data_IF_990926408847
#
_entry.id   IF_990926408847
#
_cell.length_a   1.000
_cell.length_b   1.000
_cell.length_c   1.000
_cell.angle_alpha   90.00
_cell.angle_beta   90.00
_cell.angle_gamma   90.00
#
_symmetry.space_group_name_H-M   'P 1'
#
loop_
_entity.id
_entity.type
_entity.pdbx_description
1 polymer ?
#
# COMPACT_ATOMS: atom_id res chain seq x y z
N UNK A 1 41.92 -47.83 -19.55
CA UNK A 1 41.38 -46.53 -19.51
C UNK A 1 41.26 -46.24 -18.16
N UNK A 2 41.67 -45.00 -17.44
CA UNK A 2 41.70 -44.64 -16.85
C UNK A 2 40.36 -43.71 -15.76
N UNK A 3 39.71 -44.19 -14.79
CA UNK A 3 38.64 -44.41 -14.29
C UNK A 3 37.95 -42.57 -14.09
N UNK A 4 37.14 -41.91 -14.71
CA UNK A 4 36.68 -40.66 -14.65
C UNK A 4 36.07 -40.18 -13.59
N UNK A 5 36.62 -39.12 -12.56
CA UNK A 5 35.81 -39.06 -11.16
C UNK A 5 35.14 -37.70 -11.21
N UNK A 6 34.75 -37.08 -10.32
CA UNK A 6 34.24 -35.87 -10.33
C UNK A 6 33.43 -35.10 -11.55
N UNK A 7 33.41 -33.89 -11.69
CA UNK A 7 32.56 -33.51 -12.72
C UNK A 7 33.06 -33.68 -14.46
N UNK A 8 32.33 -34.50 -15.10
CA UNK A 8 33.33 -34.97 -16.70
C UNK A 8 31.67 -34.41 -17.51
N UNK A 9 32.58 -33.52 -18.68
CA UNK A 9 31.71 -32.98 -19.62
C UNK A 9 31.82 -34.21 -21.45
N UNK A 10 31.11 -34.47 -21.96
CA UNK A 10 31.29 -35.51 -22.69
C UNK A 10 30.03 -34.98 -23.89
N UNK A 11 29.94 -34.83 -25.22
CA UNK A 11 29.26 -34.40 -25.91
C UNK A 11 28.16 -32.89 -25.48
N UNK A 12 28.92 -32.37 -24.95
CA UNK A 12 28.23 -31.17 -24.02
C UNK A 12 27.24 -31.25 -23.32
N UNK A 13 27.24 -32.79 -22.55
CA UNK A 13 26.83 -32.86 -21.59
C UNK A 13 27.51 -32.97 -20.36
N UNK A 14 27.24 -32.11 -19.05
CA UNK A 14 28.10 -32.62 -17.82
C UNK A 14 27.55 -33.73 -16.69
N UNK A 15 28.47 -34.63 -16.47
CA UNK A 15 27.94 -35.76 -15.63
C UNK A 15 28.81 -35.57 -14.39
N UNK A 16 28.78 -36.19 -13.17
CA UNK A 16 29.24 -36.33 -12.05
C UNK A 16 29.59 -37.75 -11.50
N UNK A 17 30.43 -38.23 -11.37
CA UNK A 17 31.24 -39.67 -10.86
C UNK A 17 31.51 -39.32 -9.58
N UNK A 18 31.46 -40.49 -8.32
CA UNK A 18 31.67 -40.64 -7.78
C UNK A 18 33.54 -41.20 -7.62
N UNK A 19 33.86 -41.02 -6.69
CA UNK A 19 35.57 -41.89 -6.36
C UNK A 19 35.38 -43.00 -7.25
N UNK A 20 34.81 -43.49 -6.53
CA UNK A 20 34.21 -45.33 -6.96
C UNK A 20 33.91 -45.48 -8.67
N UNK A 21 34.15 -44.27 -9.32
CA UNK A 21 33.50 -44.11 -10.82
C UNK A 21 31.77 -44.70 -10.91
N UNK A 22 30.95 -44.36 -9.66
CA UNK A 22 29.62 -44.34 -9.74
C UNK A 22 29.19 -42.87 -10.64
N UNK A 23 28.10 -43.17 -11.43
CA UNK A 23 27.78 -41.91 -12.55
C UNK A 23 26.47 -41.48 -11.49
N UNK A 24 26.21 -40.26 -10.49
CA UNK A 24 25.24 -39.56 -10.15
C UNK A 24 23.83 -39.27 -10.56
N UNK A 25 23.21 -39.90 -10.26
CA UNK A 25 21.62 -39.16 -10.51
C UNK A 25 20.66 -38.56 -9.28
N UNK A 26 19.62 -37.54 -9.75
CA UNK A 26 18.83 -37.24 -8.60
C UNK A 26 19.41 -35.82 -8.31
N UNK A 27 18.70 -35.32 -7.28
CA UNK A 27 19.04 -34.55 -6.29
C UNK A 27 20.39 -35.04 -5.86
N UNK A 28 21.71 -34.56 -6.06
CA UNK A 28 22.60 -34.54 -4.73
C UNK A 28 23.34 -32.96 -4.43
N UNK A 29 23.78 -32.73 -3.66
CA UNK A 29 24.57 -31.80 -2.92
C UNK A 29 26.30 -32.34 -2.66
N UNK A 30 26.48 -31.07 -3.37
CA UNK A 30 28.41 -31.33 -4.05
C UNK A 30 28.62 -29.55 -3.43
N UNK A 31 29.56 -29.79 -2.63
CA UNK A 31 30.45 -28.29 -2.44
C UNK A 31 29.33 -27.33 -1.57
N UNK A 32 28.92 -27.69 -1.11
CA UNK A 32 27.64 -27.13 -0.23
C UNK A 32 26.52 -26.66 -1.63
N UNK A 33 26.97 -27.06 -2.44
CA UNK A 33 25.28 -26.52 -3.84
C UNK A 33 24.74 -27.83 -3.76
N UNK A 34 23.39 -27.71 -4.45
CA UNK A 34 22.65 -28.63 -4.77
C UNK A 34 22.63 -28.71 -6.15
N UNK A 35 22.91 -29.83 -7.06
CA UNK A 35 22.46 -30.29 -8.50
C UNK A 35 21.42 -31.05 -8.30
N UNK A 36 20.89 -31.29 -10.04
CA UNK A 36 20.36 -32.47 -10.52
C UNK A 36 20.90 -33.08 -11.62
N UNK A 37 20.84 -34.21 -11.22
CA UNK A 37 21.31 -35.23 -12.67
C UNK A 37 19.78 -36.05 -13.20
N UNK A 38 19.45 -36.20 -14.50
CA UNK A 38 18.98 -37.15 -14.49
C UNK A 38 19.02 -38.65 -14.66
N UNK A 39 17.86 -38.89 -14.89
CA UNK A 39 18.01 -40.66 -14.95
C UNK A 39 19.18 -41.35 -16.00
N UNK A 40 19.60 -40.41 -17.04
CA UNK A 40 20.31 -40.82 -17.81
C UNK A 40 21.87 -39.99 -17.05
N UNK A 41 22.24 -39.33 -16.12
CA UNK A 41 23.20 -38.82 -15.56
C UNK A 41 23.53 -37.38 -15.94
N UNK A 42 22.79 -36.83 -16.90
CA UNK A 42 23.28 -35.50 -17.28
C UNK A 42 22.70 -34.51 -16.56
N UNK A 43 23.78 -33.58 -16.07
CA UNK A 43 23.50 -32.27 -15.04
C UNK A 43 22.27 -31.32 -16.04
N UNK A 44 21.23 -31.04 -14.78
CA UNK A 44 20.32 -30.15 -15.28
C UNK A 44 20.67 -29.04 -15.25
N UNK A 45 20.13 -27.93 -16.17
CA UNK A 45 20.44 -26.40 -16.51
C UNK A 45 18.70 -26.04 -17.15
N UNK A 46 18.82 -24.70 -16.82
CA UNK A 46 17.33 -24.06 -17.16
C UNK A 46 16.63 -24.61 -15.98
N UNK A 47 15.16 -24.36 -16.47
CA UNK A 47 13.92 -24.78 -15.50
C UNK A 47 13.57 -26.26 -15.92
N UNK A 48 13.52 -26.54 -14.74
CA UNK A 48 12.82 -27.83 -14.81
C UNK A 48 11.67 -28.88 -14.41
N UNK A 49 11.11 -29.14 -14.72
CA UNK A 49 9.36 -29.39 -13.84
C UNK A 49 10.02 -31.21 -13.27
N UNK A 50 10.23 -31.26 -12.21
CA UNK A 50 10.51 -32.58 -11.83
C UNK A 50 9.19 -32.77 -10.22
N UNK A 51 8.59 -34.03 -10.93
CA UNK A 51 7.34 -34.38 -9.46
C UNK A 51 6.49 -33.28 -9.32
N UNK A 52 6.47 -32.87 -10.26
CA UNK A 52 5.03 -31.36 -10.59
C UNK A 52 5.32 -30.35 -9.80
N UNK A 53 6.75 -29.87 -9.54
CA UNK A 53 7.49 -29.05 -9.07
C UNK A 53 8.47 -28.30 -9.74
N UNK A 54 8.48 -27.01 -10.35
CA UNK A 54 9.26 -26.18 -10.89
C UNK A 54 10.56 -26.23 -10.14
N UNK A 55 11.93 -26.24 -10.64
CA UNK A 55 13.12 -25.74 -10.22
C UNK A 55 13.59 -24.97 -11.50
N UNK A 56 15.05 -24.31 -11.01
CA UNK A 56 15.67 -23.52 -12.12
C UNK A 56 17.26 -23.96 -11.82
N UNK A 57 18.16 -24.14 -12.45
CA UNK A 57 19.49 -24.49 -12.48
C UNK A 57 19.69 -23.86 -13.16
N UNK A 58 21.48 -22.94 -13.21
CA UNK A 58 22.41 -21.47 -13.30
C UNK A 58 22.73 -22.43 -14.27
N UNK A 59 23.58 -22.39 -15.31
CA UNK A 59 24.48 -23.05 -16.36
C UNK A 59 25.51 -23.45 -16.05
N UNK A 60 25.92 -23.38 -14.50
CA UNK A 60 27.01 -24.07 -13.78
C UNK A 60 26.35 -25.55 -13.25
N UNK A 61 25.14 -25.75 -13.22
CA UNK A 61 24.36 -27.05 -12.81
C UNK A 61 23.74 -26.71 -11.21
N UNK A 62 24.18 -25.13 -10.47
CA UNK A 62 23.78 -25.07 -9.03
C UNK A 62 22.26 -24.85 -9.17
N UNK A 63 21.45 -25.49 -8.09
CA UNK A 63 20.11 -24.98 -8.07
C UNK A 63 19.96 -23.67 -7.56
N UNK A 64 18.52 -22.65 -8.03
CA UNK A 64 18.35 -21.69 -8.20
C UNK A 64 17.84 -21.66 -6.40
N UNK A 65 18.24 -20.34 -5.66
CA UNK A 65 17.11 -20.23 -4.55
C UNK A 65 16.99 -18.77 -4.10
N UNK A 66 16.32 -18.30 -3.65
CA UNK A 66 15.92 -16.74 -3.43
C UNK A 66 15.57 -16.21 -4.95
N UNK A 67 15.10 -15.10 -4.61
CA UNK A 67 15.23 -14.31 -5.90
C UNK A 67 16.09 -14.10 -6.92
N UNK A 68 15.93 -14.62 -8.26
CA UNK A 68 16.48 -14.80 -9.63
C UNK A 68 16.02 -13.86 -10.51
N UNK A 69 17.26 -13.64 -11.56
CA UNK A 69 16.69 -12.91 -12.58
C UNK A 69 16.95 -13.83 -14.03
N UNK A 70 15.47 -14.00 -14.35
CA UNK A 70 16.15 -15.04 -15.53
C UNK A 70 15.84 -14.48 -17.03
N UNK A 71 16.52 -13.99 -17.75
CA UNK A 71 15.76 -13.03 -19.08
C UNK A 71 15.63 -11.80 -18.28
N UNK A 72 14.42 -11.63 -19.02
CA UNK A 72 13.65 -10.19 -18.28
C UNK A 72 12.70 -9.76 -17.29
N UNK A 73 12.37 -11.56 -16.48
CA UNK A 73 11.69 -11.80 -15.38
C UNK A 73 12.22 -11.51 -14.29
N UNK A 74 11.89 -11.83 -12.95
CA UNK A 74 12.18 -12.00 -11.50
C UNK A 74 11.24 -13.57 -11.11
N UNK A 75 11.98 -13.90 -11.05
CA UNK A 75 11.16 -15.73 -10.27
C UNK A 75 11.84 -15.58 -8.63
N UNK A 76 11.44 -16.07 -7.81
CA UNK A 76 11.65 -16.73 -6.44
C UNK A 76 11.58 -17.91 -6.13
N UNK A 77 12.69 -18.57 -5.95
CA UNK A 77 12.77 -19.52 -5.86
C UNK A 77 12.78 -20.07 -3.89
N UNK A 78 11.82 -21.13 -3.27
CA UNK A 78 11.82 -21.54 -1.92
C UNK A 78 13.56 -21.76 -1.66
N UNK A 79 13.76 -21.82 -0.11
CA UNK A 79 14.94 -22.43 0.49
C UNK A 79 15.21 -23.75 -0.22
N UNK A 80 13.74 -24.72 -0.71
CA UNK A 80 14.07 -26.06 -1.08
C UNK A 80 14.22 -26.26 -2.73
N UNK A 81 14.73 -24.67 -3.13
CA UNK A 81 14.61 -25.00 -4.44
C UNK A 81 13.77 -24.57 -5.89
N UNK A 82 12.55 -24.70 -4.90
CA UNK A 82 10.78 -25.08 -5.68
C UNK A 82 10.09 -23.45 -6.29
N UNK A 83 10.01 -23.19 -7.05
CA UNK A 83 9.39 -21.68 -7.78
C UNK A 83 8.61 -21.54 -7.55
N UNK A 84 8.20 -20.55 -6.53
CA UNK A 84 7.19 -19.99 -6.18
C UNK A 84 6.32 -19.35 -6.86
N UNK A 85 5.01 -19.50 -6.27
CA UNK A 85 3.81 -18.53 -7.12
C UNK A 85 2.77 -18.12 -5.98
N UNK A 86 1.66 -16.84 -6.37
CA UNK A 86 1.15 -16.35 -5.78
C UNK A 86 1.65 -15.36 -4.71
N UNK A 87 1.32 -15.06 -3.35
CA UNK A 87 1.91 -14.22 -2.75
C UNK A 87 2.54 -14.52 -1.87
N UNK A 88 3.75 -13.94 -1.78
CA UNK A 88 5.25 -13.95 -1.27
C UNK A 88 5.69 -13.16 0.07
N UNK A 89 5.73 -13.58 1.03
CA UNK A 89 6.57 -12.35 1.84
C UNK A 89 8.31 -12.64 2.15
N UNK A 90 8.93 -11.63 1.76
CA UNK A 90 10.61 -11.52 1.56
C UNK A 90 11.15 -10.31 2.03
N UNK A 91 11.75 -10.63 3.24
CA UNK A 91 12.26 -9.48 3.77
C UNK A 91 11.52 -8.62 4.35
N UNK A 92 10.04 -9.22 5.23
CA UNK A 92 9.49 -8.51 5.43
C UNK A 92 8.29 -7.31 4.37
N UNK A 93 8.44 -7.26 3.33
CA UNK A 93 8.05 -6.79 1.57
C UNK A 93 6.85 -8.42 1.60
N UNK A 94 6.01 -7.96 0.50
CA UNK A 94 4.85 -8.53 0.31
C UNK A 94 5.04 -8.21 -1.54
N UNK A 95 5.03 -9.65 -2.31
CA UNK A 95 5.20 -9.62 -3.55
C UNK A 95 4.31 -10.77 -3.92
N UNK A 96 4.01 -10.13 -5.50
CA UNK A 96 3.02 -11.59 -6.12
C UNK A 96 3.83 -12.26 -6.83
N UNK A 97 3.94 -13.60 -7.41
CA UNK A 97 4.63 -13.73 -8.32
C UNK A 97 3.14 -15.17 -9.30
N UNK A 98 3.06 -14.89 -10.63
CA UNK A 98 2.17 -15.72 -11.87
C UNK A 98 2.32 -16.87 -11.36
N UNK A 99 1.09 -17.58 -12.01
CA UNK A 99 1.41 -19.01 -12.56
C UNK A 99 2.05 -19.67 -13.09
N UNK A 100 3.11 -18.73 -14.18
CA UNK A 100 4.31 -18.94 -15.00
C UNK A 100 5.38 -18.37 -13.60
N UNK A 101 5.68 -18.23 -12.88
CA UNK A 101 6.46 -17.55 -12.01
C UNK A 101 7.23 -16.62 -11.84
N UNK A 102 6.31 -15.66 -12.73
CA UNK A 102 6.99 -14.41 -12.91
C UNK A 102 6.44 -13.28 -11.88
N UNK A 103 7.75 -12.47 -11.74
CA UNK A 103 6.88 -11.44 -10.63
C UNK A 103 6.02 -10.33 -11.04
N UNK A 104 4.70 -9.92 -10.45
CA UNK A 104 4.07 -9.48 -10.89
C UNK A 104 4.64 -7.69 -10.61
N UNK A 105 4.20 -7.08 -11.67
CA UNK A 105 4.05 -5.54 -11.59
C UNK A 105 2.92 -4.78 -12.18
N UNK A 106 2.19 -3.37 -11.78
CA UNK A 106 1.60 -2.83 -12.03
C UNK A 106 0.42 -3.24 -11.20
N UNK A 107 -0.59 -2.63 -11.82
CA UNK A 107 -2.21 -3.28 -11.65
C UNK A 107 -2.36 -4.92 -11.99
N UNK A 108 -2.82 -5.47 -11.04
CA UNK A 108 -3.05 -7.38 -11.13
C UNK A 108 -4.65 -7.40 -10.63
N UNK A 109 -5.73 -7.66 -11.30
CA UNK A 109 -6.38 -8.77 -10.35
C UNK A 109 -6.43 -10.28 -10.60
N UNK A 110 -6.23 -10.27 -9.10
CA UNK A 110 -6.16 -11.89 -8.37
C UNK A 110 -7.42 -12.14 -8.03
N UNK A 111 -8.43 -13.52 -8.15
CA UNK A 111 -9.36 -13.78 -7.94
C UNK A 111 -10.34 -12.72 -8.65
N UNK A 112 -11.05 -11.60 -7.64
CA UNK A 112 -12.56 -10.57 -7.62
C UNK A 112 -11.74 -9.29 -7.21
N UNK A 113 -10.41 -9.27 -6.80
CA UNK A 113 -9.44 -7.98 -6.24
C UNK A 113 -8.57 -7.96 -7.43
N UNK A 114 -8.61 -6.25 -6.59
CA UNK A 114 -7.67 -5.81 -7.55
C UNK A 114 -6.17 -5.38 -6.33
N UNK A 115 -5.33 -5.15 -7.40
CA UNK A 115 -3.95 -5.08 -6.49
C UNK A 115 -3.11 -4.37 -8.00
N UNK A 116 -1.94 -3.09 -6.47
CA UNK A 116 -0.91 -2.79 -7.37
C UNK A 116 0.57 -3.26 -6.77
N UNK A 117 1.61 -3.65 -7.74
CA UNK A 117 2.67 -3.21 -7.62
C UNK A 117 3.53 -2.63 -8.04
N UNK A 118 4.24 -2.49 -6.90
CA UNK A 118 5.52 -0.93 -7.43
C UNK A 118 6.37 -1.56 -8.38
N UNK A 119 7.00 -0.47 -8.92
CA UNK A 119 8.22 -1.12 -9.97
C UNK A 119 9.48 -1.93 -9.61
N UNK A 120 9.87 -2.49 -8.04
CA UNK A 120 10.41 -3.54 -7.91
C UNK A 120 9.94 -4.15 -7.09
N UNK A 121 8.20 -4.88 -7.83
CA UNK A 121 7.54 -5.56 -7.58
C UNK A 121 6.66 -5.74 -5.94
N UNK A 122 6.97 -5.00 -5.26
CA UNK A 122 6.26 -4.69 -3.53
C UNK A 122 4.89 -4.44 -3.73
N UNK A 123 3.85 -5.20 -2.93
CA UNK A 123 2.48 -4.92 -2.87
C UNK A 123 2.26 -3.13 -2.49
N UNK A 124 1.60 -2.81 -2.82
CA UNK A 124 1.06 -1.54 -2.80
C UNK A 124 -0.23 -1.41 -1.43
N UNK A 125 0.05 -0.74 -0.32
CA UNK A 125 -0.93 -0.62 0.90
C UNK A 125 -0.88 0.97 1.21
N UNK A 126 -2.29 1.49 1.89
CA UNK A 126 -2.63 2.88 1.96
C UNK A 126 -2.95 3.84 1.32
N UNK A 127 -3.04 4.90 0.71
CA UNK A 127 -2.70 6.05 -0.09
C UNK A 127 -1.77 6.36 -0.91
N UNK A 128 -2.07 6.27 -2.34
CA UNK A 128 -0.48 5.92 -3.56
C UNK A 128 -1.24 6.65 -4.28
N UNK A 129 -0.72 7.68 -4.87
CA UNK A 129 -0.78 8.68 -6.59
C UNK A 129 0.12 8.38 -7.40
N UNK A 130 -0.67 7.55 -8.41
CA UNK A 130 -0.15 7.19 -9.53
C UNK A 130 -0.35 7.66 -10.83
N UNK A 131 0.05 8.72 -11.66
CA UNK A 131 -0.13 9.82 -12.87
C UNK A 131 -1.36 10.25 -11.63
N UNK A 132 -2.33 10.51 -12.62
CA UNK A 132 -4.02 11.33 -12.12
C UNK A 132 -4.75 10.44 -11.68
N UNK A 133 -4.40 8.95 -11.16
CA UNK A 133 -4.43 8.10 -10.11
C UNK A 133 -4.86 8.59 -8.63
N UNK A 134 -5.79 8.06 -7.74
CA UNK A 134 -5.22 7.94 -6.46
C UNK A 134 -5.83 6.76 -6.11
N UNK A 135 -5.47 5.75 -5.81
CA UNK A 135 -5.14 4.42 -5.12
C UNK A 135 -5.25 4.19 -3.25
N UNK A 136 -6.48 3.48 -3.21
CA UNK A 136 -6.65 3.71 -1.92
C UNK A 136 -6.59 1.83 -1.90
N UNK A 137 -5.91 1.58 -1.35
CA UNK A 137 -5.81 0.51 -0.87
C UNK A 137 -6.00 -0.02 1.12
N UNK A 138 -6.35 -1.50 0.92
CA UNK A 138 -6.37 -1.76 2.65
C UNK A 138 -4.77 -2.15 3.06
N UNK A 139 -4.67 -2.96 4.12
CA UNK A 139 -3.65 -3.36 4.63
C UNK A 139 -3.09 -4.44 3.91
N UNK A 140 -4.00 -5.08 2.94
CA UNK A 140 -3.79 -6.55 2.34
C UNK A 140 -3.29 -6.27 1.27
N UNK A 141 -3.44 -4.70 0.63
CA UNK A 141 -3.28 -4.13 -0.43
C UNK A 141 -4.81 -4.29 -1.69
N UNK A 142 -5.47 -5.09 -1.41
CA UNK A 142 -6.71 -4.92 -2.16
C UNK A 142 -7.10 -3.25 -2.22
N UNK A 143 -7.32 -2.83 -3.19
CA UNK A 143 -7.48 -1.68 -3.67
C UNK A 143 -9.11 -1.55 -3.83
N UNK A 144 -9.66 -0.99 -2.92
CA UNK A 144 -11.39 -0.61 -2.80
C UNK A 144 -11.44 0.94 -3.31
N UNK A 145 -10.76 1.39 -3.62
CA UNK A 145 -10.95 2.76 -4.20
C UNK A 145 -10.12 3.35 -5.47
N UNK A 146 -10.45 3.87 -5.92
CA UNK A 146 -9.78 4.37 -6.89
C UNK A 146 -10.70 5.52 -7.60
N UNK A 147 -9.83 7.23 -7.33
CA UNK A 147 -9.94 8.58 -7.55
C UNK A 147 -9.38 8.67 -8.76
N UNK A 148 -10.22 8.90 -9.83
CA UNK A 148 -9.69 9.61 -11.29
C UNK A 148 -9.42 11.05 -10.81
N UNK A 149 -7.98 11.63 -11.01
CA UNK A 149 -7.80 12.66 -11.03
C UNK A 149 -8.06 13.41 -12.46
N UNK A 150 -8.61 13.24 -13.55
CA UNK A 150 -8.49 13.48 -14.97
C UNK A 150 -10.24 14.12 -15.08
N UNK A 151 -11.09 13.59 -14.28
CA UNK A 151 -12.31 13.89 -13.70
C UNK A 151 -12.55 15.33 -13.27
N UNK A 152 -13.42 16.58 -13.68
CA UNK A 152 -14.04 17.26 -12.71
C UNK A 152 -14.20 16.46 -11.61
N UNK A 153 -13.74 17.76 -10.35
CA UNK A 153 -14.26 16.78 -8.89
C UNK A 153 -14.26 18.13 -7.98
N UNK A 154 -14.95 17.64 -7.00
CA UNK A 154 -15.17 18.77 -5.95
C UNK A 154 -14.80 18.02 -4.90
N UNK A 155 -14.33 18.90 -3.81
CA UNK A 155 -13.94 18.68 -2.80
C UNK A 155 -15.16 18.61 -1.64
N UNK A 156 -15.71 18.09 -1.51
CA UNK A 156 -16.52 18.46 -0.05
C UNK A 156 -15.65 18.13 1.21
N UNK A 157 -15.90 19.32 2.16
CA UNK A 157 -15.11 19.18 3.20
C UNK A 157 -16.57 19.59 4.26
N UNK A 158 -16.22 19.03 5.64
CA UNK A 158 -16.84 19.01 7.24
C UNK A 158 -16.25 19.36 8.04
N UNK A 159 -16.55 20.50 8.67
CA UNK A 159 -16.21 20.81 9.84
C UNK A 159 -16.86 20.61 10.95
N UNK A 160 -16.50 20.88 12.43
CA UNK A 160 -16.91 20.79 13.49
C UNK A 160 -17.25 19.36 13.73
N UNK A 161 -16.86 18.33 13.14
CA UNK A 161 -17.25 17.15 13.62
C UNK A 161 -15.66 16.68 15.01
N UNK A 162 -16.39 15.12 15.09
CA UNK A 162 -17.61 14.46 14.91
C UNK A 162 -18.46 14.37 15.52
N UNK A 163 -20.02 14.33 15.63
CA UNK A 163 -21.27 14.84 16.05
C UNK A 163 -22.26 14.03 16.11
N UNK A 164 -23.09 13.58 16.29
CA UNK A 164 -24.42 12.72 16.27
C UNK A 164 -24.78 12.46 15.05
N UNK A 165 -24.74 13.28 14.02
CA UNK A 165 -25.19 13.75 12.51
C UNK A 165 -24.01 12.85 11.41
N UNK A 166 -22.72 12.64 12.02
CA UNK A 166 -21.16 12.13 10.84
C UNK A 166 -22.44 10.83 10.52
N UNK A 167 -22.97 9.64 11.06
CA UNK A 167 -23.64 8.71 10.74
C UNK A 167 -24.17 9.00 9.49
N UNK A 168 -24.89 9.59 9.29
CA UNK A 168 -25.61 10.06 8.54
C UNK A 168 -25.21 10.65 7.12
N UNK A 169 -23.96 11.68 7.34
CA UNK A 169 -23.26 11.76 6.35
C UNK A 169 -22.59 10.56 5.54
N UNK A 170 -21.83 9.97 6.62
CA UNK A 170 -21.20 8.78 6.11
C UNK A 170 -21.89 7.58 5.58
N UNK A 171 -23.23 7.81 5.60
CA UNK A 171 -24.11 6.45 5.08
C UNK A 171 -24.57 7.50 3.35
N UNK A 172 -24.38 8.75 3.49
CA UNK A 172 -25.01 9.44 2.27
C UNK A 172 -23.30 9.06 1.36
N UNK A 173 -22.17 8.95 1.58
CA UNK A 173 -20.67 8.82 1.24
C UNK A 173 -20.89 7.32 0.83
N UNK A 174 -21.13 6.71 1.35
CA UNK A 174 -21.19 5.46 1.12
C UNK A 174 -22.32 5.12 -0.02
N UNK A 175 -23.22 5.09 -0.11
CA UNK A 175 -24.31 5.25 -1.09
C UNK A 175 -23.97 5.90 -2.14
N UNK A 176 -23.28 7.01 -2.44
CA UNK A 176 -22.23 7.50 -3.70
C UNK A 176 -20.72 7.18 -3.85
N UNK A 177 -20.60 6.27 -3.50
CA UNK A 177 -18.85 6.00 -3.55
C UNK A 177 -18.28 7.14 -3.68
N UNK A 178 -18.21 8.26 -2.61
CA UNK A 178 -17.65 9.57 -2.14
C UNK A 178 -17.00 9.37 -1.26
N UNK A 179 -16.20 10.06 -1.01
CA UNK A 179 -15.41 10.53 0.27
C UNK A 179 -15.40 12.24 0.26
N UNK A 180 -14.88 12.61 1.84
CA UNK A 180 -14.53 14.07 1.60
C UNK A 180 -13.64 14.31 2.69
N UNK A 181 -12.95 15.93 3.19
CA UNK A 181 -12.28 15.94 4.14
C UNK A 181 -13.36 16.34 5.47
N UNK A 182 -12.75 15.83 6.72
CA UNK A 182 -13.09 16.02 7.95
C UNK A 182 -12.14 16.84 8.95
N UNK A 183 -12.45 17.80 8.85
CA UNK A 183 -11.65 18.89 10.37
C UNK A 183 -12.42 18.85 11.30
N UNK A 184 -11.92 17.79 11.88
CA UNK A 184 -12.50 17.29 13.55
C UNK A 184 -11.84 18.23 14.59
N UNK A 185 -13.22 18.37 15.66
CA UNK A 185 -13.05 18.64 17.12
C UNK A 185 -12.03 17.82 18.11
N UNK A 186 -11.16 18.28 18.44
CA UNK A 186 -10.11 17.26 19.02
C UNK A 186 -10.58 16.84 20.40
N UNK A 187 -11.74 17.63 20.96
CA UNK A 187 -12.09 17.29 22.20
C UNK A 187 -13.34 16.53 21.90
N UNK A 188 -14.01 16.19 20.87
CA UNK A 188 -14.52 15.20 20.13
C UNK A 188 -14.43 14.21 20.02
N UNK A 189 -13.04 13.97 19.83
CA UNK A 189 -12.96 12.18 19.10
C UNK A 189 -13.14 11.19 19.97
N UNK A 190 -12.55 11.32 21.32
CA UNK A 190 -13.01 10.18 21.81
C UNK A 190 -14.46 9.17 22.45
N UNK A 191 -15.25 10.82 22.57
CA UNK A 191 -16.78 10.89 23.03
C UNK A 191 -17.26 9.84 21.22
N UNK A 192 -16.69 10.63 20.00
CA UNK A 192 -17.37 9.85 18.90
C UNK A 192 -16.49 9.07 17.83
N UNK A 193 -15.39 8.10 18.87
CA UNK A 193 -14.53 7.24 18.07
C UNK A 193 -14.87 6.37 17.09
N UNK A 194 -15.88 5.72 17.48
CA UNK A 194 -16.30 4.47 16.19
C UNK A 194 -16.70 5.65 14.94
N UNK A 195 -17.20 7.04 15.17
CA UNK A 195 -17.66 7.26 13.77
C UNK A 195 -15.95 7.95 13.29
N UNK A 196 -15.04 8.49 14.01
CA UNK A 196 -13.89 8.75 13.50
C UNK A 196 -13.40 7.76 12.57
N UNK A 197 -13.05 6.20 13.48
CA UNK A 197 -12.76 5.35 12.41
C UNK A 197 -13.40 4.91 11.86
N UNK A 198 -14.76 5.03 10.94
CA UNK A 198 -15.92 5.14 9.95
C UNK A 198 -15.13 6.28 8.80
N UNK A 199 -15.13 7.36 9.02
CA UNK A 199 -14.13 8.33 8.36
C UNK A 199 -13.00 7.68 7.91
N UNK A 200 -12.10 7.57 8.78
CA UNK A 200 -10.89 7.01 8.11
C UNK A 200 -11.34 5.40 7.51
N UNK A 201 -11.49 4.80 7.81
CA UNK A 201 -11.56 3.25 7.03
C UNK A 201 -12.63 3.89 5.89
N UNK A 202 -13.69 4.61 5.43
CA UNK A 202 -13.99 4.82 4.59
C UNK A 202 -13.77 5.72 3.28
N UNK A 203 -12.03 5.82 3.64
CA UNK A 203 -11.27 6.66 3.08
C UNK A 203 -11.37 7.83 3.20
N UNK A 204 -12.23 8.82 4.04
CA UNK A 204 -11.98 10.00 3.89
C UNK A 204 -10.55 10.68 4.59
N UNK A 205 -10.26 12.19 4.09
CA UNK A 205 -9.03 12.94 5.04
C UNK A 205 -9.94 12.86 6.19
N UNK A 206 -8.29 12.95 7.25
CA UNK A 206 -9.15 13.40 8.46
C UNK A 206 -7.91 14.88 8.81
N UNK A 207 -8.33 15.76 9.41
CA UNK A 207 -7.67 17.04 9.21
C UNK A 207 -8.14 17.65 10.94
N UNK A 208 -7.19 18.54 11.37
CA UNK A 208 -7.71 18.83 12.81
C UNK A 208 -8.20 20.07 12.52
N UNK A 209 -9.05 20.58 13.42
CA UNK A 209 -10.12 21.98 13.47
C UNK A 209 -9.81 22.47 15.20
N UNK A 210 -8.61 21.94 15.30
CA UNK A 210 -8.04 22.16 16.71
C UNK A 210 -8.36 21.47 17.68
N UNK A 211 -7.99 21.58 19.52
CA UNK A 211 -8.31 20.95 20.28
C UNK A 211 -9.87 20.47 20.90
N UNK A 212 -10.48 22.65 20.54
CA UNK A 212 -11.44 23.16 21.62
C UNK A 212 -12.28 23.48 20.09
N UNK A 213 -12.14 23.84 19.11
CA UNK A 213 -12.55 24.95 18.58
C UNK A 213 -12.00 26.38 18.42
N UNK A 214 -10.64 26.79 19.46
CA UNK A 214 -10.20 28.23 19.15
C UNK A 214 -10.16 28.83 18.79
N UNK A 215 -10.76 30.03 18.63
CA UNK A 215 -10.12 31.32 17.21
C UNK A 215 -8.54 31.06 17.80
N UNK A 216 -7.90 30.86 16.82
CA UNK A 216 -6.19 30.59 17.11
C UNK A 216 -5.78 31.95 16.65
N UNK A 217 -6.38 33.10 16.01
CA UNK A 217 -6.21 34.60 15.69
C UNK A 217 -6.03 35.20 17.07
N UNK A 218 -6.34 34.24 18.74
CA UNK A 218 -6.66 35.29 19.86
C UNK A 218 -5.81 34.63 20.40
N UNK A 219 -4.34 34.05 19.79
CA UNK A 219 -3.81 33.10 21.06
C UNK A 219 -2.57 33.82 20.60
N UNK A 220 -1.92 33.16 21.10
CA UNK A 220 -0.35 33.36 21.73
C UNK A 220 0.20 32.20 20.37
N UNK A 221 1.67 32.43 20.32
CA UNK A 221 2.33 31.59 19.27
C UNK A 221 2.34 30.41 20.20
N UNK A 222 2.50 30.07 21.13
CA UNK A 222 2.73 28.70 21.70
C UNK A 222 1.09 28.32 22.10
N UNK A 223 0.45 28.94 22.34
CA UNK A 223 -1.12 27.90 22.57
C UNK A 223 -1.83 27.99 21.06
N UNK A 224 -1.02 28.49 19.89
CA UNK A 224 -1.54 27.89 18.65
C UNK A 224 -1.07 26.81 18.86
N UNK A 225 0.41 26.25 18.93
CA UNK A 225 1.11 25.28 19.09
C UNK A 225 0.81 24.14 19.72
N UNK A 226 0.03 24.91 20.70
CA UNK A 226 -0.86 23.17 22.11
C UNK A 226 -2.53 22.86 21.36
N UNK A 227 -2.55 24.28 20.79
CA UNK A 227 -4.14 23.36 20.28
C UNK A 227 -3.85 22.46 18.86
N UNK A 228 -3.10 22.94 17.94
CA UNK A 228 -2.83 21.76 17.11
C UNK A 228 -2.15 20.65 17.41
N UNK A 229 -1.00 20.69 18.77
CA UNK A 229 -0.31 19.30 19.19
C UNK A 229 -1.51 18.59 19.78
N UNK A 230 -2.85 19.39 20.46
CA UNK A 230 -3.55 18.38 21.17
C UNK A 230 -4.99 17.79 20.25
N UNK A 231 -4.71 18.58 18.86
CA UNK A 231 -5.97 18.06 18.55
C UNK A 231 -5.70 16.94 17.75
N UNK A 232 -4.07 17.16 16.64
CA UNK A 232 -3.62 16.51 16.40
C UNK A 232 -3.19 14.75 17.31
N UNK A 233 -2.94 15.29 18.51
CA UNK A 233 -2.73 13.92 19.38
C UNK A 233 -3.60 13.11 19.72
N UNK A 234 -5.36 13.87 19.86
CA UNK A 234 -6.67 13.26 19.89
C UNK A 234 -7.04 12.45 18.62
N UNK A 235 -6.92 12.98 17.49
CA UNK A 235 -6.80 12.30 16.02
C UNK A 235 -5.98 10.92 16.23
N UNK A 236 -4.75 10.43 16.45
CA UNK A 236 -3.62 9.39 16.73
C UNK A 236 -3.95 9.05 17.43
N UNK A 237 -4.57 9.42 18.77
CA UNK A 237 -4.82 8.43 19.35
C UNK A 237 -6.04 7.60 19.18
N UNK A 238 -7.18 7.99 18.24
CA UNK A 238 -8.41 7.30 17.91
C UNK A 238 -8.00 6.35 16.50
N UNK A 239 -7.17 6.83 15.86
CA UNK A 239 -7.19 6.24 14.62
C UNK A 239 -5.79 5.85 14.13
N UNK A 240 -5.02 5.84 15.13
CA UNK A 240 -3.16 5.59 14.68
C UNK A 240 -2.66 6.71 13.72
N UNK A 241 -3.06 7.79 12.84
CA UNK A 241 -2.52 8.56 11.86
C UNK A 241 -2.29 9.22 12.15
N UNK A 242 -1.66 10.90 11.98
CA UNK A 242 -1.48 11.75 12.24
C UNK A 242 -2.26 12.67 11.01
N UNK A 243 -3.01 13.97 11.40
CA UNK A 243 -3.41 14.56 10.15
C UNK A 243 -2.36 15.28 9.45
N UNK A 244 -2.68 15.98 8.17
CA UNK A 244 -1.68 15.90 7.88
C UNK A 244 -2.27 17.49 6.96
N UNK A 245 -2.78 17.93 7.44
CA UNK A 245 -3.76 19.16 6.91
C UNK A 245 -4.50 19.49 8.35
N UNK A 246 -4.55 21.34 8.29
CA UNK A 246 -5.66 21.34 9.51
C UNK A 246 -6.92 22.81 8.49
N UNK A 247 -8.02 23.09 9.35
CA UNK A 247 -8.94 24.32 8.69
C UNK A 247 -8.83 25.12 10.25
N UNK A 248 -8.29 26.12 10.00
CA UNK A 248 -8.83 27.40 11.38
C UNK A 248 -9.90 27.52 11.37
N UNK A 249 -10.56 27.66 12.50
CA UNK A 249 -11.86 28.08 13.35
C UNK A 249 -12.01 29.57 12.50
N UNK A 250 -13.23 29.22 11.76
CA UNK A 250 -13.90 30.37 11.24
C UNK A 250 -12.67 31.23 10.11
N UNK A 251 -12.00 30.65 9.47
CA UNK A 251 -11.19 30.97 8.50
C UNK A 251 -9.96 31.90 9.07
N UNK A 252 -10.16 31.96 10.75
CA UNK A 252 -9.20 33.41 11.15
C UNK A 252 -7.63 32.73 11.08
N UNK A 253 -6.88 33.72 10.29
CA UNK A 253 -5.69 33.90 10.41
C UNK A 253 -4.60 35.15 10.27
N UNK A 254 -3.71 34.89 11.29
CA UNK A 254 -2.73 36.16 11.06
C UNK A 254 -1.20 35.55 11.10
N UNK A 255 -0.13 36.32 10.97
CA UNK A 255 0.95 35.64 11.14
C UNK A 255 1.23 35.19 12.27
N UNK A 256 0.83 35.24 13.50
CA UNK A 256 1.28 34.41 14.10
C UNK A 256 0.68 32.61 14.25
N UNK A 257 -0.51 32.79 14.02
CA UNK A 257 -1.30 31.38 13.04
C UNK A 257 -0.07 30.82 11.77
N UNK A 258 -0.16 31.87 10.74
CA UNK A 258 0.69 31.52 9.88
C UNK A 258 1.90 30.69 10.19
N UNK A 259 2.77 31.02 10.79
CA UNK A 259 4.29 30.88 11.77
C UNK A 259 4.50 29.66 12.37
N UNK A 260 3.08 29.57 12.95
CA UNK A 260 2.96 28.82 14.33
C UNK A 260 2.38 26.95 14.50
N UNK A 261 1.44 27.33 13.22
CA UNK A 261 0.37 25.78 12.71
C UNK A 261 1.32 24.48 12.55
N UNK A 262 2.14 24.50 11.71
CA UNK A 262 3.02 23.61 11.26
C UNK A 262 2.18 22.65 10.50
N UNK A 263 0.82 22.88 10.02
CA UNK A 263 0.05 21.97 9.03
C UNK A 263 -0.25 23.28 7.89
N UNK A 264 -0.29 22.86 6.79
CA UNK A 264 -0.66 23.23 5.96
C UNK A 264 -2.52 23.64 6.03
N UNK A 265 -2.64 24.75 6.02
CA UNK A 265 -4.43 25.29 6.33
C UNK A 265 -5.11 25.16 5.22
N UNK A 266 -5.94 24.87 5.20
CA UNK A 266 -7.11 24.28 3.68
C UNK A 266 -8.36 25.13 3.89
N UNK A 267 -8.47 26.04 3.56
CA UNK A 267 -9.91 27.23 3.18
C UNK A 267 -10.77 26.56 2.64
N UNK A 268 -12.17 27.24 1.87
CA UNK A 268 -12.53 26.97 1.32
C UNK A 268 -12.74 27.76 -0.06
N UNK A 269 -13.38 27.41 -1.27
CA UNK A 269 -13.74 28.74 -2.54
C UNK A 269 -15.04 28.37 -2.72
N UNK A 270 -15.88 27.60 -1.77
CA UNK A 270 -17.80 27.75 -1.84
C UNK A 270 -17.62 27.71 -0.45
N UNK A 271 -18.28 28.60 0.04
CA UNK A 271 -18.96 29.09 1.35
C UNK A 271 -20.60 28.73 1.23
N UNK A 272 -20.61 27.67 1.70
CA UNK A 272 -22.30 27.09 1.89
C UNK A 272 -23.10 27.91 2.81
N UNK A 273 -22.35 29.07 4.19
CA UNK A 273 -22.99 29.22 4.77
C UNK A 273 -24.39 28.76 5.37
N UNK A 274 -24.10 26.90 5.54
CA UNK A 274 -25.51 26.28 6.33
C UNK A 274 -25.32 26.54 7.67
N UNK A 275 -24.33 27.08 8.21
CA UNK A 275 -24.04 27.10 9.90
C UNK A 275 -24.72 28.34 10.43
N UNK A 276 -25.26 29.86 9.02
CA UNK A 276 -26.07 30.57 9.56
C UNK A 276 -27.38 30.61 9.11
N UNK A 277 -27.61 29.78 7.75
CA UNK A 277 -29.25 29.90 7.13
C UNK A 277 -29.65 29.13 7.59
N UNK A 278 -29.18 27.59 7.86
CA UNK A 278 -29.77 26.44 8.29
C UNK A 278 -31.21 25.84 7.46
N UNK A 279 -30.65 26.47 6.22
CA UNK A 279 -31.78 25.95 4.98
C UNK A 279 -31.25 25.12 4.04
N UNK A 280 -31.55 24.20 3.88
CA UNK A 280 -31.08 22.82 3.17
C UNK A 280 -31.39 23.49 1.43
N UNK A 281 -31.95 24.48 1.06
CA UNK A 281 -31.94 24.80 -0.32
C UNK A 281 -31.49 25.50 -0.93
N UNK A 282 -31.05 26.68 0.26
CA UNK A 282 -30.33 27.75 -0.03
C UNK A 282 -28.47 26.86 0.04
N UNK A 283 -28.37 25.74 0.69
CA UNK A 283 -26.88 25.47 1.02
C UNK A 283 -26.83 24.09 -0.28
N UNK A 284 -27.92 23.76 -0.83
CA UNK A 284 -27.65 23.09 -2.00
C UNK A 284 -27.45 24.12 -3.39
N UNK A 285 -28.58 24.99 -3.63
CA UNK A 285 -28.43 26.71 -4.48
C UNK A 285 -26.24 26.51 -4.35
N UNK A 286 -25.94 27.15 -3.76
CA UNK A 286 -24.80 27.68 -3.26
C UNK A 286 -23.81 26.83 -3.53
N UNK A 287 -24.22 25.19 -3.14
CA UNK A 287 -22.66 24.75 -3.58
C UNK A 287 -22.92 24.50 -5.49
N UNK A 288 -23.85 24.02 -6.13
CA UNK A 288 -24.01 24.09 -7.69
C UNK A 288 -23.75 24.85 -8.12
N UNK A 289 -23.92 26.30 -7.73
CA UNK A 289 -23.96 27.64 -8.73
C UNK A 289 -22.23 27.76 -8.39
N UNK A 290 -21.40 27.34 -7.14
CA UNK A 290 -20.04 27.93 -6.85
C UNK A 290 -19.39 26.62 -7.01
N UNK A 291 -19.59 25.36 -8.20
CA UNK A 291 -18.54 24.31 -8.21
C UNK A 291 -18.51 24.40 -9.66
#
# INVERSE_FOLDING_TARGET
GIMQTGFQTLNNKTFYFKENGCMLTGFQKLNGHTYYFTKRGVMAKGFKKLNGQTYYFHDNGTMAVGVQKVGSSNYYFKANGTMATGFQKINGKTYYYKENGTQAHGMQTIGKDRYYFKADGTLLTGRVKIGNYLYVANDKGVIYRTVDGNKKMVALTFDDGPSPYTPLVLDTLEKYNAVATFFVVGNRCSTYSSYLKREYALGCEIGTHTYDHAWLNRLSADGVKEEIKKGSDAIIREIGVAPTLMRPPGGCVNDTVRENVGLPMIMWSVDTRDWETRSTPTTITRVVDGA
#
